data_IF_192858739667
#
_entry.id   IF_192858739667
#
_cell.length_a   1.000
_cell.length_b   1.000
_cell.length_c   1.000
_cell.angle_alpha   90.00
_cell.angle_beta   90.00
_cell.angle_gamma   90.00
#
_symmetry.space_group_name_H-M   'P 1'
#
loop_
_entity.id
_entity.type
_entity.pdbx_description
1 polymer ?
#
# COMPACT_ATOMS: atom_id res chain seq x y z
N UNK A 1 8.77 -12.22 1.90
CA UNK A 1 8.48 -11.08 1.60
C UNK A 1 7.76 -11.23 0.14
N UNK A 2 7.97 -12.00 -0.92
CA UNK A 2 7.31 -11.45 -2.28
C UNK A 2 6.48 -12.54 -1.99
N UNK A 3 5.83 -13.60 -1.40
CA UNK A 3 5.31 -14.68 -1.32
C UNK A 3 3.96 -13.52 -0.60
N UNK A 4 4.09 -12.74 0.53
CA UNK A 4 2.93 -11.89 1.16
C UNK A 4 2.56 -10.96 0.04
N UNK A 5 2.99 -10.50 -0.75
CA UNK A 5 2.75 -9.03 -1.35
C UNK A 5 2.05 -9.86 -2.34
N UNK A 6 2.13 -10.79 -3.28
CA UNK A 6 1.59 -11.09 -4.45
C UNK A 6 0.20 -12.12 -3.34
N UNK A 7 -0.01 -12.20 -2.34
CA UNK A 7 -1.58 -12.99 -1.68
C UNK A 7 -1.72 -11.75 -1.10
N UNK A 8 -1.43 -10.53 -0.64
CA UNK A 8 -1.69 -8.85 -0.67
C UNK A 8 -2.52 -8.77 -1.85
N UNK A 9 -2.08 -9.14 -2.94
CA UNK A 9 -2.31 -8.24 -4.32
C UNK A 9 -3.55 -8.97 -4.57
N UNK A 10 -3.81 -10.31 -4.03
CA UNK A 10 -4.66 -10.84 -4.84
C UNK A 10 -6.20 -10.56 -4.16
N UNK A 11 -5.76 -10.49 -2.83
CA UNK A 11 -6.67 -10.08 -1.61
C UNK A 11 -7.50 -9.18 -1.84
N UNK A 12 -6.22 -7.59 -2.54
CA UNK A 12 -6.94 -6.19 -2.95
C UNK A 12 -7.44 -6.39 -3.73
N UNK A 13 -7.75 -7.06 -4.79
CA UNK A 13 -8.03 -7.25 -6.12
C UNK A 13 -9.64 -7.95 -5.65
N UNK A 14 -9.80 -9.32 -4.75
CA UNK A 14 -10.43 -9.76 -4.21
C UNK A 14 -11.78 -8.72 -3.69
N UNK A 15 -11.61 -8.13 -3.17
CA UNK A 15 -12.11 -7.14 -2.17
C UNK A 15 -12.81 -5.95 -3.02
N UNK A 16 -12.05 -5.51 -3.80
CA UNK A 16 -11.85 -4.59 -5.07
C UNK A 16 -13.49 -5.13 -6.20
N UNK A 17 -13.28 -6.56 -6.34
CA UNK A 17 -14.36 -6.80 -7.19
C UNK A 17 -15.65 -6.94 -6.16
N UNK A 18 -15.70 -7.30 -5.50
CA UNK A 18 -16.70 -7.29 -4.08
C UNK A 18 -17.48 -5.67 -3.71
N UNK A 19 -16.72 -4.87 -3.82
CA UNK A 19 -17.20 -3.50 -3.50
C UNK A 19 -17.59 -3.05 -4.38
N UNK A 20 -16.88 -2.68 -6.02
CA UNK A 20 -16.90 -1.96 -6.60
C UNK A 20 -18.36 -2.32 -7.90
N UNK A 21 -18.51 -3.48 -7.70
CA UNK A 21 -19.59 -3.97 -8.76
C UNK A 21 -19.37 -3.40 -10.17
N UNK A 22 -18.47 -2.98 -10.74
CA UNK A 22 -17.81 -2.75 -11.65
C UNK A 22 -17.80 -1.21 -11.92
N UNK A 23 -17.59 -0.48 -11.08
CA UNK A 23 -17.30 1.13 -10.83
C UNK A 23 -15.45 1.07 -10.86
N UNK A 24 -14.95 1.26 -11.74
CA UNK A 24 -13.48 1.33 -11.45
C UNK A 24 -13.09 2.47 -11.07
N UNK A 25 -14.02 3.65 -10.20
CA UNK A 25 -13.21 4.75 -9.58
C UNK A 25 -12.66 4.27 -7.83
N UNK A 26 -11.70 4.88 -7.35
CA UNK A 26 -11.48 5.06 -5.95
C UNK A 26 -9.93 4.81 -6.04
N UNK A 27 -9.34 5.00 -4.48
CA UNK A 27 -7.84 4.52 -4.57
C UNK A 27 -7.98 3.48 -3.30
N UNK A 28 -6.80 2.62 -3.45
CA UNK A 28 -6.31 2.30 -1.97
C UNK A 28 -5.20 2.41 -1.52
N UNK A 29 -5.50 2.62 -0.68
CA UNK A 29 -4.16 2.90 0.47
C UNK A 29 -3.60 1.84 1.18
N UNK A 30 -2.33 1.58 0.89
CA UNK A 30 -2.10 0.15 1.90
C UNK A 30 -0.65 0.31 2.26
N UNK A 31 -0.67 0.33 3.91
CA UNK A 31 0.56 -0.01 4.21
C UNK A 31 1.02 -1.30 4.85
N UNK A 32 1.89 -1.68 4.83
CA UNK A 32 2.83 -2.19 5.23
C UNK A 32 3.93 -2.29 5.95
N UNK A 33 4.01 -3.18 7.20
CA UNK A 33 4.75 -2.94 8.44
C UNK A 33 5.29 -3.95 8.57
N UNK A 34 6.61 -4.51 8.61
CA UNK A 34 7.64 -5.32 9.06
C UNK A 34 8.49 -5.17 9.99
N UNK A 35 8.72 -5.37 11.59
CA UNK A 35 9.33 -5.80 12.28
C UNK A 35 10.74 -6.40 12.25
N UNK A 36 11.99 -5.92 13.29
CA UNK A 36 13.24 -6.63 13.27
C UNK A 36 13.00 -8.01 12.85
N UNK A 37 12.04 -8.60 12.87
CA UNK A 37 11.48 -10.24 13.47
C UNK A 37 10.93 -10.25 11.81
N UNK A 38 10.79 -10.08 10.67
CA UNK A 38 10.33 -10.08 10.13
C UNK A 38 9.05 -10.39 9.96
N UNK A 39 8.19 -10.15 10.99
CA UNK A 39 6.48 -10.48 10.88
C UNK A 39 5.34 -9.38 10.61
N UNK A 40 5.07 -9.45 9.09
CA UNK A 40 4.69 -8.79 8.88
C UNK A 40 3.07 -8.20 8.98
N UNK A 41 3.03 -7.00 8.97
CA UNK A 41 1.63 -6.84 8.96
C UNK A 41 1.33 -5.60 7.95
N UNK A 42 -0.36 -5.73 7.66
CA UNK A 42 -1.16 -5.05 6.67
C UNK A 42 -2.07 -4.24 6.95
N UNK A 43 -2.14 -2.85 6.24
CA UNK A 43 -3.67 -2.37 6.66
C UNK A 43 -3.84 -1.66 5.67
N UNK A 44 -5.27 -1.68 5.43
CA UNK A 44 -5.57 -1.14 3.99
C UNK A 44 -7.18 -0.25 3.61
N UNK A 45 -6.77 1.03 3.46
CA UNK A 45 -7.65 2.00 3.30
C UNK A 45 -7.87 2.12 1.83
N UNK A 46 -9.47 2.07 1.94
CA UNK A 46 -10.47 2.38 0.63
C UNK A 46 -10.75 3.84 0.41
N UNK A 47 -10.42 4.53 -0.89
CA UNK A 47 -11.32 5.79 -0.77
C UNK A 47 -11.93 6.02 -2.02
N UNK A 48 -12.80 6.65 -1.47
CA UNK A 48 -13.21 7.38 -3.05
C UNK A 48 -12.48 8.49 -3.40
N UNK A 49 -11.63 8.85 -3.20
CA UNK A 49 -10.51 10.23 -3.78
C UNK A 49 -9.33 10.21 -3.88
N UNK A 50 -8.66 10.29 -4.85
CA UNK A 50 -6.81 10.96 -4.24
C UNK A 50 -6.74 11.66 -3.27
N UNK A 51 -7.48 12.69 -3.26
CA UNK A 51 -7.42 13.56 -1.89
C UNK A 51 -7.44 12.98 -0.80
N UNK A 52 -8.25 12.04 -0.57
CA UNK A 52 -8.70 11.39 1.22
C UNK A 52 -7.92 10.31 0.87
N UNK A 53 -7.19 9.08 -0.38
CA UNK A 53 -5.93 8.73 -0.30
C UNK A 53 -4.61 9.16 0.38
N UNK A 54 -4.99 10.54 -0.30
CA UNK A 54 -3.30 11.01 -0.17
C UNK A 54 -3.28 11.74 1.00
N UNK A 55 -4.19 11.89 1.88
CA UNK A 55 -4.56 12.56 3.53
C UNK A 55 -4.10 11.40 4.36
N UNK A 56 -4.54 10.42 4.30
CA UNK A 56 -4.58 8.97 5.43
C UNK A 56 -3.07 8.83 4.92
N UNK A 57 -2.14 8.27 3.52
CA UNK A 57 -0.93 8.51 3.22
C UNK A 57 0.14 9.43 4.14
N UNK A 58 -0.41 10.57 4.06
CA UNK A 58 0.68 11.90 4.22
C UNK A 58 0.45 11.67 5.99
N UNK A 59 -0.73 11.31 6.75
CA UNK A 59 -1.20 11.08 7.89
C UNK A 59 -0.38 10.18 8.51
N UNK A 60 0.11 9.37 7.97
CA UNK A 60 0.48 8.07 9.10
C UNK A 60 1.83 8.41 8.88
N UNK A 61 2.74 8.85 7.31
CA UNK A 61 3.82 9.41 7.23
C UNK A 61 4.02 10.48 8.57
N UNK A 62 3.58 11.38 8.60
CA UNK A 62 3.71 12.85 10.03
C UNK A 62 3.90 11.95 11.30
N UNK A 63 2.70 11.23 11.43
CA UNK A 63 2.84 10.56 12.95
C UNK A 63 4.03 9.51 12.74
N UNK A 64 4.66 8.77 12.08
CA UNK A 64 5.57 7.83 12.22
C UNK A 64 7.34 8.96 12.33
N UNK A 65 7.07 10.15 11.46
CA UNK A 65 8.09 10.71 11.81
C UNK A 65 8.09 11.29 13.16
N UNK A 66 7.29 12.20 13.67
CA UNK A 66 6.96 12.29 14.74
C UNK A 66 7.12 11.54 16.23
N UNK A 67 6.49 10.46 15.64
CA UNK A 67 6.69 9.32 17.35
C UNK A 67 7.48 8.89 16.92
N UNK A 68 8.22 8.19 15.65
CA UNK A 68 9.45 7.29 15.83
C UNK A 68 10.72 7.76 15.73
N UNK A 69 11.71 7.47 16.11
CA UNK A 69 13.00 7.88 15.22
C UNK A 69 13.50 7.06 14.29
N UNK A 70 13.47 8.28 13.15
CA UNK A 70 13.41 7.35 11.56
C UNK A 70 14.93 7.28 11.38
N UNK A 71 15.88 6.24 11.12
CA UNK A 71 16.65 5.96 10.24
C UNK A 71 16.81 6.61 8.93
N UNK A 72 16.16 6.09 8.52
CA UNK A 72 15.92 6.39 6.90
C UNK A 72 14.08 6.45 6.49
N UNK A 73 14.18 7.79 5.46
CA UNK A 73 13.11 7.46 5.26
C UNK A 73 13.00 8.30 3.52
N UNK A 74 12.07 7.69 2.58
CA UNK A 74 11.73 7.83 1.40
C UNK A 74 10.45 8.31 1.14
N UNK A 75 10.11 9.64 0.18
CA UNK A 75 9.03 9.80 -0.33
C UNK A 75 9.25 9.71 -2.01
N UNK A 76 8.38 9.15 -2.77
CA UNK A 76 8.02 8.84 -4.07
C UNK A 76 6.71 9.09 -4.88
N UNK A 77 6.05 10.13 -5.28
CA UNK A 77 5.23 9.94 -5.64
C UNK A 77 4.09 9.68 -4.69
N UNK A 78 3.39 8.47 -4.65
CA UNK A 78 2.21 8.47 -3.89
C UNK A 78 3.32 6.62 -2.99
N UNK A 79 4.23 7.01 -2.64
CA UNK A 79 4.75 5.91 -2.01
C UNK A 79 5.45 6.74 -0.94
N UNK A 80 6.00 5.89 0.11
CA UNK A 80 6.91 6.40 0.81
C UNK A 80 7.30 5.34 1.39
N UNK A 81 8.89 4.77 1.88
CA UNK A 81 9.11 3.82 2.80
C UNK A 81 9.72 4.49 3.75
N UNK A 82 10.13 4.05 5.12
CA UNK A 82 10.26 4.21 6.61
C UNK A 82 11.09 3.17 7.48
N UNK A 83 12.26 3.35 7.54
CA UNK A 83 12.83 2.66 8.30
C UNK A 83 13.45 3.27 9.85
N UNK A 84 12.52 2.65 11.01
CA UNK A 84 13.51 3.37 12.53
C UNK A 84 14.60 2.61 13.08
N UNK A 85 15.14 3.47 13.90
CA UNK A 85 16.17 2.97 14.82
C UNK A 85 16.41 1.77 14.99
N UNK A 86 15.27 0.55 15.31
CA UNK A 86 15.06 -0.57 15.73
C UNK A 86 15.12 -1.83 14.96
N UNK A 87 15.01 -1.35 13.42
CA UNK A 87 14.54 -2.18 12.06
C UNK A 87 13.44 -1.91 11.69
N UNK A 88 12.28 -1.59 12.36
CA UNK A 88 11.38 -1.66 11.81
C UNK A 88 10.83 -0.81 10.45
N UNK A 89 10.36 -1.65 9.51
CA UNK A 89 10.14 -0.85 8.52
C UNK A 89 8.69 -0.36 8.07
N UNK A 90 8.09 0.35 7.70
CA UNK A 90 7.29 0.70 6.91
C UNK A 90 7.08 1.34 5.66
N UNK A 91 5.99 0.88 4.86
CA UNK A 91 5.90 1.15 3.66
C UNK A 91 4.05 2.24 3.26
N UNK A 92 4.18 2.66 2.59
CA UNK A 92 2.77 2.99 2.29
C UNK A 92 3.02 3.73 0.90
N UNK A 93 1.58 3.06 0.13
CA UNK A 93 1.53 3.26 -0.98
C UNK A 93 0.05 3.39 -1.72
N UNK A 94 -0.19 4.44 -2.70
CA UNK A 94 -1.71 4.65 -3.14
C UNK A 94 -1.77 3.99 -4.27
N UNK A 95 -2.81 3.07 -4.70
CA UNK A 95 -3.00 2.29 -5.50
C UNK A 95 -3.95 2.90 -6.20
N UNK A 96 -5.13 3.00 -7.88
CA UNK A 96 -5.54 3.80 -8.49
C UNK A 96 -6.39 1.90 -8.58
N UNK A 97 -8.10 1.70 -8.04
CA UNK A 97 -8.68 0.99 -8.39
C UNK A 97 -8.40 0.36 -9.75
N UNK A 98 -8.56 1.15 -10.82
CA UNK A 98 -8.13 0.82 -12.82
C UNK A 98 -6.96 -0.01 -12.63
N UNK A 99 -6.18 1.00 -11.77
CA UNK A 99 -4.54 0.19 -12.19
C UNK A 99 -4.15 -1.39 -11.69
N UNK A 100 -4.98 -1.29 -10.18
CA UNK A 100 -4.92 -2.91 -9.99
C UNK A 100 -5.49 -3.56 -10.90
N UNK A 101 -6.66 -3.66 -11.18
CA UNK A 101 -7.45 -4.26 -12.52
C UNK A 101 -6.50 -4.39 -13.42
N UNK A 102 -6.24 -3.26 -14.08
CA UNK A 102 -5.73 -3.40 -15.57
C UNK A 102 -4.20 -4.86 -15.40
N UNK A 103 -3.63 -4.44 -14.40
CA UNK A 103 -2.25 -5.49 -14.14
C UNK A 103 -3.00 -6.80 -14.02
N UNK A 104 -4.40 -6.74 -12.88
CA UNK A 104 -4.69 -8.24 -12.79
C UNK A 104 -5.42 -8.77 -14.18
N UNK A 105 -6.06 -7.98 -15.64
CA UNK A 105 -6.30 -8.84 -16.89
C UNK A 105 -5.25 -8.76 -17.61
N UNK A 106 -4.27 -8.25 -17.53
CA UNK A 106 -3.04 -8.56 -18.41
C UNK A 106 -1.95 -9.05 -17.50
N UNK A 107 -1.92 -10.44 -17.03
CA UNK A 107 -0.79 -10.72 -16.35
C UNK A 107 0.47 -11.30 -17.63
N UNK A 108 -0.04 -11.73 -18.79
CA UNK A 108 0.72 -12.41 -19.74
C UNK A 108 1.90 -11.79 -19.88
N UNK A 109 1.27 -10.46 -20.17
CA UNK A 109 2.63 -9.60 -20.59
C UNK A 109 3.46 -9.33 -19.89
N UNK A 110 3.38 -9.41 -18.58
CA UNK A 110 4.79 -9.51 -17.77
C UNK A 110 5.24 -10.99 -17.66
N UNK A 111 4.71 -12.01 -17.80
CA UNK A 111 5.24 -13.59 -17.60
C UNK A 111 5.85 -13.66 -18.67
N UNK A 112 6.17 -12.97 -19.79
CA UNK A 112 6.91 -13.23 -21.32
C UNK A 112 8.37 -13.56 -20.69
#
# INVERSE_FOLDING_TARGET
MRTIILKLKLWIIHVIECFTMGQNRGYIVVFANTDRYEYPTTEIHICNSYYRASKILTGELETLKNEDELQECEEIDDWFGVTDKYGNQTTGEIFSIEMLLNRNINPKKKGV
#
